data_IF_421076780512
#
_entry.id   IF_421076780512
#
_cell.length_a   1.000
_cell.length_b   1.000
_cell.length_c   1.000
_cell.angle_alpha   90.00
_cell.angle_beta   90.00
_cell.angle_gamma   90.00
#
_symmetry.space_group_name_H-M   'P 1'
#
loop_
_entity.id
_entity.type
_entity.pdbx_description
1 polymer ?
#
# COMPACT_ATOMS: atom_id res chain seq x y z
N UNK A 1 -2.50 12.09 -3.23
CA UNK A 1 -2.09 13.12 -3.50
C UNK A 1 -2.29 13.61 -1.84
N UNK A 2 -3.39 14.06 -1.32
CA UNK A 2 -3.28 14.24 0.04
C UNK A 2 -2.49 14.20 1.86
N UNK A 3 -2.72 12.98 1.58
CA UNK A 3 -1.71 12.23 2.70
C UNK A 3 -0.05 12.18 1.99
N UNK A 4 0.19 11.72 1.28
CA UNK A 4 1.18 10.48 0.75
C UNK A 4 1.96 11.02 -0.42
N UNK A 5 1.46 12.23 -0.89
CA UNK A 5 2.07 12.54 -2.59
C UNK A 5 2.64 11.68 -2.98
N UNK A 6 3.69 12.13 -3.63
CA UNK A 6 4.48 11.01 -4.49
C UNK A 6 5.15 9.86 -3.39
N UNK A 7 5.01 9.63 -2.51
CA UNK A 7 5.50 8.93 -1.29
C UNK A 7 4.46 7.72 -1.78
N UNK A 8 3.03 7.40 -2.11
CA UNK A 8 1.80 6.59 -2.08
C UNK A 8 2.63 5.18 -2.96
N UNK A 9 3.59 5.33 -4.29
CA UNK A 9 3.79 4.39 -4.46
C UNK A 9 4.85 3.62 -4.03
N UNK A 10 5.82 4.06 -3.40
CA UNK A 10 6.36 4.11 -1.98
C UNK A 10 6.15 2.73 -0.85
N UNK A 11 4.92 3.15 -0.76
CA UNK A 11 3.87 2.97 0.45
C UNK A 11 3.37 1.44 -0.14
N UNK A 12 2.92 1.25 -0.84
CA UNK A 12 2.32 0.18 -1.43
C UNK A 12 3.35 -0.80 -1.51
N UNK A 13 4.58 -0.64 -2.18
CA UNK A 13 5.63 -1.32 -2.06
C UNK A 13 5.84 -2.09 -0.71
N UNK A 14 6.48 -1.14 0.08
CA UNK A 14 6.96 -1.78 1.44
C UNK A 14 5.51 -2.49 1.98
N UNK A 15 4.13 -1.78 1.60
CA UNK A 15 2.70 -2.88 2.25
C UNK A 15 2.81 -4.09 1.44
N UNK A 16 3.47 -4.44 0.63
CA UNK A 16 3.04 -5.16 -0.67
C UNK A 16 4.21 -6.74 0.19
N UNK A 17 5.97 -5.81 0.56
CA UNK A 17 6.62 -6.86 1.32
C UNK A 17 6.41 -7.22 2.64
N UNK A 18 5.49 -6.68 3.44
CA UNK A 18 5.65 -6.94 4.97
C UNK A 18 3.96 -7.24 5.27
N UNK A 19 3.04 -7.08 4.24
CA UNK A 19 1.29 -7.38 4.60
C UNK A 19 1.09 -7.56 3.49
N UNK A 20 1.94 -8.56 2.09
CA UNK A 20 1.42 -8.72 0.97
C UNK A 20 -0.72 -9.49 1.43
N UNK A 21 -0.44 -10.12 2.25
CA UNK A 21 -2.41 -10.64 2.02
C UNK A 21 -3.20 -9.30 2.42
N UNK A 22 -2.95 -8.09 2.77
CA UNK A 22 -3.35 -6.65 3.47
C UNK A 22 -4.32 -7.21 4.91
N UNK A 23 -3.76 -7.98 5.49
CA UNK A 23 -4.28 -8.24 7.05
C UNK A 23 -4.49 -7.19 7.98
N UNK A 24 -3.31 -6.67 7.98
CA UNK A 24 -3.74 -4.63 8.69
C UNK A 24 -4.29 -4.09 7.82
N UNK A 25 -5.70 -3.75 7.79
CA UNK A 25 -6.66 -3.10 6.61
C UNK A 25 -7.80 -2.31 7.90
N UNK A 26 -8.28 -0.82 7.47
CA UNK A 26 -9.00 -0.05 7.83
C UNK A 26 -9.25 1.03 6.77
N UNK A 27 -10.52 1.58 6.74
CA UNK A 27 -11.23 2.67 5.40
C UNK A 27 -9.91 3.27 4.73
N UNK A 28 -8.82 3.75 5.41
CA UNK A 28 -7.72 4.28 4.71
C UNK A 28 -6.92 3.59 5.02
N UNK A 29 -6.49 2.87 5.19
CA UNK A 29 -5.08 1.73 4.60
C UNK A 29 -4.62 2.07 3.25
N UNK A 30 -3.22 1.85 3.32
CA UNK A 30 -2.25 1.67 2.04
C UNK A 30 -2.71 0.17 1.31
N UNK A 31 -3.04 -0.13 -0.08
CA UNK A 31 -3.19 -1.29 -0.07
C UNK A 31 -1.70 -2.13 -0.57
N UNK A 32 -1.80 -3.04 -0.62
CA UNK A 32 -0.41 -3.69 -0.91
C UNK A 32 -0.07 -3.27 -2.82
N UNK A 33 0.58 -3.11 -3.45
CA UNK A 33 0.76 -3.25 -4.81
C UNK A 33 -0.14 -4.37 -5.55
N UNK A 34 -0.14 -4.38 -6.64
CA UNK A 34 -1.17 -5.46 -7.28
C UNK A 34 -0.34 -5.90 -7.80
N UNK A 35 -0.22 -7.80 -7.77
CA UNK A 35 0.85 -8.90 -8.66
C UNK A 35 -0.14 -8.82 -9.76
N UNK A 36 -0.94 -7.99 -10.72
CA UNK A 36 -1.31 -8.20 -11.65
C UNK A 36 -1.02 -6.71 -12.49
N UNK A 37 -0.23 -6.26 -12.44
CA UNK A 37 0.03 -4.97 -13.23
C UNK A 37 0.91 -5.09 -13.72
#
# INVERSE_FOLDING_TARGET
MVYYGRNFNLLTQVKAKYDSENTFRFPQSIPPVSKYD
#
